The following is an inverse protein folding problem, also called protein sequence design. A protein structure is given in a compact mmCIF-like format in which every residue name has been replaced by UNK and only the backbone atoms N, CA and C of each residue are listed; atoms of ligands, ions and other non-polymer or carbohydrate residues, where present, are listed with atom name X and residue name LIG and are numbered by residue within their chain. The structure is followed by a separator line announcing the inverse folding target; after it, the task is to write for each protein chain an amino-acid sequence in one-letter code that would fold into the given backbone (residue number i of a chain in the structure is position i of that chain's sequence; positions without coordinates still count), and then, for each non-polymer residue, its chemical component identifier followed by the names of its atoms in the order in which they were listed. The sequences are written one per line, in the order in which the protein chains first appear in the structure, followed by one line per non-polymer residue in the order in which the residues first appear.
data_IF_278389934941
#
_entry.id   IF_278389934941
#
_cell.length_a   1.000
_cell.length_b   1.000
_cell.length_c   1.000
_cell.angle_alpha   90.00
_cell.angle_beta   90.00
_cell.angle_gamma   90.00
#
_symmetry.space_group_name_H-M   'P 1'
#
loop_
_entity.id
_entity.type
_entity.pdbx_description
1 polymer ?
#
# COMPACT_ATOMS: atom_id res chain seq x y z
N UNK A 1 7.38 -16.89 -10.26
CA UNK A 1 6.59 -17.12 -9.03
C UNK A 1 6.22 -15.67 -9.13
N UNK A 2 4.72 -14.97 -9.39
CA UNK A 2 4.51 -13.99 -9.67
C UNK A 2 4.59 -13.02 -8.27
N UNK A 3 5.18 -12.31 -7.89
CA UNK A 3 4.22 -11.75 -6.38
C UNK A 3 4.00 -10.40 -7.18
N UNK A 4 2.99 -10.26 -6.57
CA UNK A 4 2.06 -9.30 -7.19
C UNK A 4 1.32 -8.72 -5.73
N UNK A 5 1.77 -7.33 -5.24
CA UNK A 5 1.14 -6.31 -4.55
C UNK A 5 -0.54 -5.88 -5.22
N UNK A 6 -1.31 -6.68 -4.60
CA UNK A 6 -2.77 -5.85 -5.29
C UNK A 6 -3.75 -6.04 -4.08
N UNK A 7 -4.67 -5.37 -3.87
CA UNK A 7 -5.76 -5.45 -3.00
C UNK A 7 -5.96 -6.41 -2.28
N UNK A 8 -6.60 -6.20 -1.28
CA UNK A 8 -7.11 -7.78 0.07
C UNK A 8 -6.98 -8.73 -1.01
N UNK A 9 -7.72 -8.62 -2.26
CA UNK A 9 -7.72 -9.70 -2.91
C UNK A 9 -6.94 -10.47 -3.82
N UNK A 10 -5.62 -9.72 -3.79
CA UNK A 10 -4.84 -10.35 -5.00
C UNK A 10 -3.29 -10.45 -4.99
N UNK A 11 -2.70 -10.23 -3.10
CA UNK A 11 -1.75 -10.01 -2.72
C UNK A 11 -1.09 -12.18 -2.36
N UNK A 12 0.16 -11.78 -3.83
CA UNK A 12 0.77 -13.03 -3.59
C UNK A 12 1.49 -13.16 -2.20
N UNK A 13 0.68 -13.54 -1.36
CA UNK A 13 1.87 -13.46 0.26
C UNK A 13 2.14 -14.55 -0.13
N UNK A 14 3.57 -14.10 1.48
CA UNK A 14 4.84 -15.23 1.23
C UNK A 14 3.53 -16.70 2.19
N UNK A 15 3.79 -17.41 1.67
CA UNK A 15 3.30 -18.52 2.57
C UNK A 15 3.53 -19.00 4.53
N UNK A 16 4.01 -18.11 4.86
CA UNK A 16 4.55 -17.39 6.10
C UNK A 16 3.87 -16.60 6.43
N UNK A 17 3.69 -15.43 5.84
CA UNK A 17 2.53 -14.31 6.13
C UNK A 17 1.38 -15.39 6.02
N UNK A 18 0.84 -15.54 4.42
CA UNK A 18 -0.26 -16.34 5.20
C UNK A 18 -0.61 -17.31 6.32
N UNK A 19 0.33 -18.29 6.10
CA UNK A 19 -0.35 -18.70 7.70
C UNK A 19 -0.08 -17.78 8.88
N UNK A 20 0.46 -16.95 8.91
CA UNK A 20 0.78 -15.68 10.50
C UNK A 20 -1.12 -15.21 9.91
N UNK A 21 -1.30 -14.80 8.75
CA UNK A 21 -2.94 -14.03 8.72
C UNK A 21 -4.05 -15.00 9.00
N UNK A 22 -3.76 -16.60 8.65
CA UNK A 22 -4.76 -17.16 8.74
C UNK A 22 -4.54 -17.98 10.96
N UNK A 23 -3.52 -17.46 11.52
CA UNK A 23 -3.62 -17.25 12.69
C UNK A 23 -4.06 -16.19 13.37
N UNK A 24 -3.79 -15.42 12.69
CA UNK A 24 -4.14 -13.73 13.08
C UNK A 24 -5.81 -13.57 12.62
N UNK A 25 -7.07 -13.67 13.85
CA UNK A 25 -8.10 -13.43 13.25
C UNK A 25 -8.36 -11.88 13.47
N UNK A 26 -8.50 -11.49 12.54
CA UNK A 26 -8.54 -10.35 12.08
C UNK A 26 -10.22 -9.23 12.38
N UNK A 27 -10.18 -8.27 13.21
CA UNK A 27 -11.82 -7.70 13.45
C UNK A 27 -12.48 -6.95 11.95
N UNK A 28 -11.52 -6.65 11.70
CA UNK A 28 -12.08 -5.50 10.50
C UNK A 28 -11.27 -5.79 9.34
N UNK A 29 -11.49 -4.59 8.00
CA UNK A 29 -10.62 -4.62 6.96
C UNK A 29 -9.51 -3.04 7.60
N UNK A 30 -9.39 -2.76 8.39
CA UNK A 30 -8.28 -1.60 9.01
C UNK A 30 -7.67 -2.56 9.93
N UNK A 31 -7.82 -3.57 10.57
CA UNK A 31 -7.33 -4.60 11.23
C UNK A 31 -6.01 -5.82 10.23
N UNK A 32 -6.97 -5.50 8.88
CA UNK A 32 -5.97 -6.23 7.71
C UNK A 32 -4.86 -5.73 7.64
N UNK A 33 -5.50 -4.06 6.67
CA UNK A 33 -4.05 -2.95 6.43
C UNK A 33 -3.55 -2.87 7.55
N UNK A 34 -3.52 -2.34 8.99
CA UNK A 34 -3.03 -2.59 9.69
C UNK A 34 -1.63 -3.41 10.07
N UNK A 35 -2.27 -4.68 9.92
CA UNK A 35 -1.21 -5.95 10.12
C UNK A 35 -0.16 -6.43 8.53
N UNK A 36 -1.38 -6.16 7.37
CA UNK A 36 -0.30 -6.57 6.45
C UNK A 36 0.98 -5.46 6.24
N UNK A 37 0.68 -3.77 6.32
CA UNK A 37 1.75 -2.67 5.86
C UNK A 37 2.77 -2.85 7.41
N UNK A 38 2.44 -3.03 8.55
CA UNK A 38 3.24 -3.21 9.48
C UNK A 38 4.13 -4.42 9.35
N UNK A 39 3.90 -5.65 8.14
CA UNK A 39 4.71 -6.54 8.08
C UNK A 39 5.75 -6.28 7.46
N UNK A 40 6.01 -5.50 6.46
CA UNK A 40 6.85 -4.99 5.96
C UNK A 40 7.50 -3.77 5.67
N UNK A 41 6.70 -2.79 6.69
CA UNK A 41 7.55 -1.46 7.45
C UNK A 41 8.12 -0.93 8.80
N UNK A 42 9.02 -0.29 8.49
CA UNK A 42 9.46 0.05 9.82
C UNK A 42 8.94 1.57 10.02
N UNK A 43 8.66 2.35 10.96
CA UNK A 43 8.58 3.50 11.37
C UNK A 43 9.43 4.54 10.53
N UNK A 44 10.64 4.48 9.93
CA UNK A 44 10.86 5.25 9.18
C UNK A 44 10.84 5.29 7.62
N UNK A 45 9.89 4.14 7.29
CA UNK A 45 9.48 3.84 5.67
C UNK A 45 7.81 4.50 5.87
N UNK A 46 7.76 4.77 4.20
CA UNK A 46 6.75 5.41 3.83
C UNK A 46 5.75 4.70 2.87
N UNK A 47 4.40 4.27 2.55
CA UNK A 47 3.87 3.85 1.93
C UNK A 47 3.08 4.87 0.74
N UNK A 48 2.78 4.75 -0.18
CA UNK A 48 2.35 5.79 -1.51
C UNK A 48 1.00 5.26 -1.71
N UNK A 49 -0.23 6.03 -1.70
CA UNK A 49 -1.25 5.71 -1.42
C UNK A 49 -2.10 6.41 -2.60
N UNK A 50 -3.41 6.70 -3.05
CA UNK A 50 -4.20 7.45 -3.14
C UNK A 50 -4.24 8.56 -2.40
N UNK A 51 -4.81 9.66 -2.48
CA UNK A 51 -5.34 10.63 -1.29
C UNK A 51 -7.01 10.37 -0.67
N UNK A 52 -7.79 9.56 -1.87
CA UNK A 52 -8.76 8.60 -1.69
C UNK A 52 -9.11 7.59 -0.70
N UNK A 53 -7.67 7.10 -0.91
CA UNK A 53 -7.54 5.42 -0.36
C UNK A 53 -7.98 5.62 0.98
N UNK A 54 -8.97 4.56 1.20
CA UNK A 54 -9.77 4.07 2.60
C UNK A 54 -8.36 4.40 4.02
N UNK A 55 -7.38 3.59 3.42
CA UNK A 55 -5.80 4.01 4.40
C UNK A 55 -5.68 5.23 5.18
N UNK A 56 -6.21 5.81 4.13
CA UNK A 56 -5.54 7.73 4.72
C UNK A 56 -7.28 8.08 5.22
N UNK A 57 -8.21 7.85 4.51
CA UNK A 57 -9.39 8.78 4.82
C UNK A 57 -10.49 8.25 5.88
N UNK A 58 -10.32 6.64 6.13
CA UNK A 58 -11.49 6.37 6.79
C UNK A 58 -11.17 4.82 7.82
N UNK A 59 -9.83 5.38 8.04
CA UNK A 59 -9.01 4.26 9.50
C UNK A 59 -8.48 5.38 10.43
N UNK A 60 -8.47 6.65 10.80
CA UNK A 60 -8.61 7.28 11.60
C UNK A 60 -7.18 7.34 11.69
N UNK A 61 -6.32 7.22 10.92
CA UNK A 61 -4.21 7.35 11.19
C UNK A 61 -4.08 5.99 11.37
N UNK A 62 -4.73 4.87 11.51
CA UNK A 62 -4.71 3.52 12.39
C UNK A 62 -2.75 3.20 11.56
N UNK A 63 -2.72 2.95 10.17
CA UNK A 63 -1.60 2.59 10.29
C UNK A 63 -0.40 3.10 10.48
N UNK A 64 -0.44 4.66 10.51
CA UNK A 64 0.87 5.47 10.85
C UNK A 64 0.55 5.44 12.05
N UNK A 65 -0.40 5.43 12.95
CA UNK A 65 0.01 4.99 14.58
C UNK A 65 0.22 3.90 14.88
N UNK A 66 -0.17 2.50 13.77
CA UNK A 66 0.97 1.69 14.96
C UNK A 66 2.14 0.75 14.18
N UNK A 67 2.20 1.58 12.96
CA UNK A 67 3.85 0.76 12.45
C UNK A 67 3.97 2.53 12.51
N UNK A 68 4.06 3.64 12.80
CA UNK A 68 4.65 4.82 12.59
C UNK A 68 5.22 5.37 11.25
N UNK A 69 4.86 4.31 10.21
CA UNK A 69 5.43 4.58 8.90
C UNK A 69 4.70 5.94 8.79
N UNK A 70 5.47 6.46 7.69
CA UNK A 70 4.48 7.84 7.09
C UNK A 70 3.61 7.19 5.60
N UNK A 71 1.84 7.96 5.68
CA UNK A 71 1.40 7.82 4.47
C UNK A 71 1.76 8.96 3.26
N UNK A 72 2.19 8.95 2.21
CA UNK A 72 2.38 9.74 1.19
C UNK A 72 1.39 9.83 -0.06
N UNK A 73 0.32 10.43 0.51
CA UNK A 73 -0.73 10.69 -0.23
C UNK A 73 -0.88 11.36 -1.62
N UNK A 74 -1.09 10.82 -2.60
CA UNK A 74 -1.22 11.06 -4.26
C UNK A 74 -2.88 11.72 -4.81
N UNK A 75 -2.43 13.07 -4.80
CA UNK A 75 -3.93 13.59 -5.69
C UNK A 75 -4.13 12.46 -7.08
N UNK A 76 -5.07 12.32 -7.06
CA UNK A 76 -5.38 11.27 -8.21
C UNK A 76 -7.02 11.80 -8.91
N UNK A 77 -6.88 11.88 -10.06
CA UNK A 77 -8.35 12.08 -10.73
C UNK A 77 -9.36 10.88 -10.46
N UNK A 78 -9.26 10.36 -10.66
CA UNK A 78 -10.47 8.71 -10.69
C UNK A 78 -9.86 7.74 -9.43
N UNK A 79 -8.99 8.17 -8.65
CA UNK A 79 -8.45 7.01 -7.23
C UNK A 79 -7.55 6.21 -7.54
N UNK A 80 -7.32 6.42 -9.08
CA UNK A 80 -6.16 5.52 -9.66
C UNK A 80 -4.66 5.74 -9.56
N UNK A 81 -3.62 5.25 -8.68
CA UNK A 81 -2.20 5.38 -9.24
C UNK A 81 -1.37 5.16 -10.21
N UNK A 82 -0.64 6.02 -11.35
CA UNK A 82 -0.35 5.76 -12.07
C UNK A 82 1.69 5.58 -11.63
N UNK A 83 2.72 4.80 -12.62
CA UNK A 83 3.54 4.79 -12.38
C UNK A 83 4.44 6.18 -12.67
N UNK A 84 3.76 7.14 -13.30
CA UNK A 84 4.33 8.88 -13.48
C UNK A 84 3.71 9.16 -12.12
N UNK A 85 2.80 8.98 -11.86
CA UNK A 85 2.17 9.84 -10.53
C UNK A 85 3.06 9.21 -8.72
N UNK A 86 3.45 7.55 -8.68
CA UNK A 86 4.01 7.48 -8.07
C UNK A 86 5.68 7.69 -8.28
N UNK A 87 6.37 7.89 -9.30
CA UNK A 87 7.69 8.09 -9.43
C UNK A 87 7.91 10.12 -8.86
N UNK A 88 7.22 10.46 -8.71
CA UNK A 88 7.07 11.67 -8.10
C UNK A 88 7.34 12.22 -6.30
N UNK A 89 6.82 10.90 -5.94
CA UNK A 89 7.07 10.16 -4.49
C UNK A 89 8.22 9.49 -4.39
N UNK A 90 9.23 9.03 -5.60
CA UNK A 90 10.24 8.25 -5.23
C UNK A 90 11.62 9.11 -5.10
N UNK A 91 11.19 9.98 -3.71
CA UNK A 91 12.67 10.54 -3.48
C UNK A 91 13.14 10.19 -1.72
N UNK A 92 14.28 11.00 -1.93
CA UNK A 92 14.49 10.81 -0.59
C UNK A 92 15.29 9.93 0.21
N UNK A 93 15.16 8.35 -1.03
CA UNK A 93 16.26 7.28 -0.49
C UNK A 93 17.61 7.77 0.09
N UNK A 94 17.97 7.39 1.62
CA UNK A 94 19.49 7.51 2.32
C UNK A 94 19.60 8.41 2.94
N UNK A 95 18.28 9.53 3.07
CA UNK A 95 18.36 10.74 3.73
C UNK A 95 17.79 10.55 5.01
N UNK A 96 18.59 11.20 5.85
CA UNK A 96 18.22 10.27 7.59
C UNK A 96 17.11 11.41 7.79
N UNK A 97 16.75 12.52 7.11
CA UNK A 97 15.66 13.24 7.56
C UNK A 97 14.10 12.97 7.08
N UNK A 98 13.97 12.01 5.78
CA UNK A 98 13.23 11.39 5.22
C UNK A 98 12.71 10.17 4.98
N UNK A 99 11.47 9.90 5.32
CA UNK A 99 10.96 8.85 5.29
C UNK A 99 11.11 8.27 3.59
N UNK A 100 10.85 6.93 4.09
CA UNK A 100 11.64 5.95 2.71
C UNK A 100 10.50 5.25 2.15
N UNK A 101 9.93 5.68 1.07
CA UNK A 101 9.40 5.19 0.29
C UNK A 101 9.27 3.45 0.06
N UNK A 102 8.65 2.48 0.42
CA UNK A 102 8.51 1.28 0.68
C UNK A 102 7.80 0.38 -0.11
N UNK A 103 6.26 0.79 0.45
CA UNK A 103 4.99 0.16 -0.53
C UNK A 103 4.78 1.40 -1.50
N UNK A 104 3.48 0.44 -2.00
CA UNK A 104 2.67 1.51 -2.79
C UNK A 104 1.10 0.11 -2.38
N UNK A 105 0.57 1.10 -1.92
CA UNK A 105 -0.89 0.46 -1.63
C UNK A 105 -2.09 0.88 -2.67
N UNK A 106 -3.12 0.11 -2.80
CA UNK A 106 -3.79 0.10 -3.92
C UNK A 106 -5.19 -0.69 -3.36
N UNK A 107 -6.25 0.04 -3.71
CA UNK A 107 -7.47 -0.55 -3.30
C UNK A 107 -8.34 -0.90 -5.08
N UNK A 108 -8.72 -1.89 -5.08
CA UNK A 108 -9.59 -2.58 -6.04
C UNK A 108 -11.18 -3.46 -5.66
N UNK A 109 -12.49 -2.36 -5.98
CA UNK A 109 -12.24 -1.18 -7.12
C UNK A 109 -11.91 0.02 -5.83
N UNK A 110 -10.99 1.10 -6.37
CA UNK A 110 -10.81 2.27 -5.82
C UNK A 110 -12.57 2.85 -4.76
N UNK A 111 -11.74 3.75 -3.65
CA UNK A 111 -13.01 4.42 -3.51
C UNK A 111 -14.16 5.31 -4.24
N UNK A 112 -13.64 5.54 -5.27
CA UNK A 112 -14.35 6.39 -6.24
C UNK A 112 -15.28 5.41 -7.36
N UNK A 113 -14.97 4.13 -7.32
CA UNK A 113 -15.39 2.57 -7.81
C UNK A 113 -14.85 2.73 -9.38
N UNK A 114 -13.94 3.14 -9.58
CA UNK A 114 -12.76 3.27 -10.76
C UNK A 114 -12.51 1.34 -10.62
N UNK A 115 -11.60 0.99 -11.32
CA UNK A 115 -11.32 -1.00 -11.36
C UNK A 115 -9.80 -0.51 -12.57
N UNK A 116 -8.52 -1.14 -11.61
CA UNK A 116 -7.56 -0.98 -12.40
C UNK A 116 -7.87 -2.10 -13.39
N UNK A 117 -6.79 -2.29 -14.60
CA UNK A 117 -6.99 -3.22 -15.85
C UNK A 117 -6.03 -3.93 -15.18
N UNK A 118 -5.75 -5.41 -15.66
CA UNK A 118 -4.83 -6.40 -15.58
C UNK A 118 -3.33 -5.87 -15.80
N UNK A 119 -3.33 -4.79 -16.86
CA UNK A 119 -2.04 -3.92 -17.27
C UNK A 119 -1.79 -3.32 -16.51
N UNK A 120 -2.83 -2.31 -15.99
CA UNK A 120 -2.27 -0.87 -15.20
C UNK A 120 -2.09 -1.77 -13.87
N UNK A 121 -2.89 -2.43 -13.45
CA UNK A 121 -1.72 -3.87 -12.03
C UNK A 121 -0.45 -3.96 -12.18
N UNK A 122 -0.08 -4.63 -13.35
CA UNK A 122 1.05 -5.14 -13.95
C UNK A 122 2.09 -4.17 -13.85
N UNK A 123 1.71 -3.23 -14.40
CA UNK A 123 2.64 -2.12 -14.80
C UNK A 123 3.42 -1.46 -13.50
N UNK A 124 2.33 -1.17 -12.18
CA UNK A 124 2.10 -0.29 -10.73
C UNK A 124 3.36 -1.78 -10.35
N UNK A 125 3.39 -3.13 -10.74
CA UNK A 125 3.79 -3.64 -9.56
C UNK A 125 5.16 -3.89 -10.68
N UNK A 126 5.63 -4.42 -11.87
CA UNK A 126 6.92 -4.24 -12.27
C UNK A 126 7.57 -2.75 -11.80
N UNK A 127 7.03 -1.59 -11.94
CA UNK A 127 7.92 -0.41 -11.16
C UNK A 127 8.30 -0.72 -9.30
N UNK A 128 7.51 -1.22 -9.13
CA UNK A 128 7.95 -1.08 -7.94
C UNK A 128 8.70 -2.21 -7.47
N UNK A 129 9.09 -3.47 -8.08
CA UNK A 129 10.19 -4.47 -8.03
C UNK A 129 10.98 -4.22 -8.72
N UNK A 130 11.01 -3.05 -9.73
CA UNK A 130 12.25 -2.49 -10.34
C UNK A 130 13.78 -1.90 -9.00
#
# INVERSE_FOLDING_TARGET
MIRGFGSDNFSGVLPEVFKALEEAAVYNGTGANILSLSAFTHSYNAVICAETAHINVDECGAIEKQSGCKLLTVPTFDGKLTTGLIQNHMHGFGEQHHSQPKMISLTQCTELGTVYTPAELKEICDYAHA
#
